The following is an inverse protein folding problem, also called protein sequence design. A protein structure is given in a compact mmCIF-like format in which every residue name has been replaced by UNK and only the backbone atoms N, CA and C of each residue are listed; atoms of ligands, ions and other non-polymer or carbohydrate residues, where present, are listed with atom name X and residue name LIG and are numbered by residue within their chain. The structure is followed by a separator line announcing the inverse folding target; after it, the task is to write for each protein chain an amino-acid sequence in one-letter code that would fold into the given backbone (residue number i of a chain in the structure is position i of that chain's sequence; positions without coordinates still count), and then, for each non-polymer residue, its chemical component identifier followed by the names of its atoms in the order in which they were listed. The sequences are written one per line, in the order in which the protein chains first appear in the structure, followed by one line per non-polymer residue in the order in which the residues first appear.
data_IF_140595323927
#
_entry.id   IF_140595323927
#
_cell.length_a   1.000
_cell.length_b   1.000
_cell.length_c   1.000
_cell.angle_alpha   90.00
_cell.angle_beta   90.00
_cell.angle_gamma   90.00
#
_symmetry.space_group_name_H-M   'P 1'
#
loop_
_entity.id
_entity.type
_entity.pdbx_description
1 polymer ?
#
# COMPACT_ATOMS: atom_id res chain seq x y z
N UNK A 1 7.85 -11.12 3.29
CA UNK A 1 6.39 -11.31 3.11
C UNK A 1 5.43 -10.11 4.37
N UNK A 2 4.96 -8.89 2.98
CA UNK A 2 4.40 -8.15 3.77
C UNK A 2 3.49 -8.52 4.83
N UNK A 3 3.86 -7.95 5.91
CA UNK A 3 1.79 -8.39 7.20
C UNK A 3 1.10 -6.91 6.94
N UNK A 4 0.17 -7.08 6.56
CA UNK A 4 -0.99 -5.68 6.46
C UNK A 4 -0.82 -5.05 7.57
N UNK A 5 -0.50 -5.43 9.03
CA UNK A 5 -0.59 -4.43 10.24
C UNK A 5 0.33 -3.80 10.27
N UNK A 6 1.03 -3.34 9.39
CA UNK A 6 2.45 -2.23 8.85
C UNK A 6 2.34 -1.34 8.15
N UNK A 7 1.14 -1.21 7.48
CA UNK A 7 0.51 0.04 6.59
C UNK A 7 0.53 1.34 7.51
N UNK A 8 1.14 1.99 7.36
CA UNK A 8 1.00 3.47 7.82
C UNK A 8 -0.04 4.60 6.72
N UNK A 9 -0.90 4.92 7.32
CA UNK A 9 -1.66 5.99 6.25
C UNK A 9 -0.65 7.01 5.97
N UNK A 10 -1.00 7.33 4.95
CA UNK A 10 -0.61 8.22 3.87
C UNK A 10 1.18 7.92 3.42
N UNK A 11 1.26 6.51 3.69
CA UNK A 11 2.61 5.86 3.19
C UNK A 11 2.63 5.73 1.65
N UNK A 12 3.38 5.70 0.78
CA UNK A 12 3.51 5.11 -0.78
C UNK A 12 4.19 3.94 -0.35
N UNK A 13 3.92 3.09 -1.44
CA UNK A 13 4.21 1.56 -1.43
C UNK A 13 3.96 1.20 -3.15
N UNK A 14 4.97 0.57 -3.49
CA UNK A 14 5.07 -0.36 -4.98
C UNK A 14 3.59 -1.35 -4.95
N UNK A 15 3.15 -1.61 -5.98
CA UNK A 15 2.31 -2.55 -6.42
C UNK A 15 2.30 -2.96 -7.84
N UNK A 16 3.01 -4.14 -8.09
CA UNK A 16 2.82 -4.64 -9.45
C UNK A 16 3.69 -3.10 -10.08
N UNK A 17 4.72 -2.24 -9.62
CA UNK A 17 5.42 -1.37 -10.45
C UNK A 17 4.51 -0.61 -10.17
N UNK A 18 3.53 0.12 -9.93
CA UNK A 18 2.78 1.41 -9.51
C UNK A 18 2.68 1.70 -8.28
N UNK A 19 3.35 3.13 -8.11
CA UNK A 19 3.48 3.40 -6.89
C UNK A 19 2.35 4.51 -6.16
N UNK A 20 1.66 3.79 -5.08
CA UNK A 20 0.30 3.52 -4.36
C UNK A 20 0.65 4.08 -2.90
N UNK A 21 -0.49 4.83 -2.58
CA UNK A 21 -0.22 5.90 -1.56
C UNK A 21 -1.67 5.16 -0.54
N UNK A 22 -1.26 4.34 1.00
CA UNK A 22 -2.46 3.93 1.66
C UNK A 22 -3.07 4.84 2.23
N UNK A 23 -4.38 4.54 2.06
CA UNK A 23 -5.46 5.93 2.58
C UNK A 23 -6.29 5.51 3.85
N UNK A 24 -6.53 3.85 4.20
CA UNK A 24 -7.27 3.67 5.22
C UNK A 24 -7.45 1.97 5.06
N UNK A 25 -7.33 1.38 6.32
CA UNK A 25 -7.99 -0.25 6.24
C UNK A 25 -9.68 -0.05 7.17
N UNK A 26 -10.42 -0.62 6.21
CA UNK A 26 -12.08 -0.72 7.00
C UNK A 26 -11.97 -1.61 7.44
N UNK A 27 -12.95 -1.98 8.21
CA UNK A 27 -13.76 -2.36 9.26
C UNK A 27 -13.66 -4.41 8.67
N UNK A 28 -14.07 -4.49 7.30
CA UNK A 28 -14.32 -5.87 6.32
C UNK A 28 -12.68 -6.43 5.77
N UNK A 29 -11.51 -5.64 6.87
CA UNK A 29 -10.33 -6.38 6.23
C UNK A 29 -10.22 -5.99 4.85
N UNK A 30 -10.16 -4.89 4.09
CA UNK A 30 -10.09 -4.15 2.82
C UNK A 30 -9.18 -3.05 3.13
N UNK A 31 -8.31 -3.05 2.45
CA UNK A 31 -7.51 -1.48 2.15
C UNK A 31 -7.21 -0.93 1.12
N UNK A 32 -7.48 0.46 1.32
CA UNK A 32 -7.81 1.07 0.54
C UNK A 32 -6.26 1.79 -0.21
N UNK A 33 -6.38 2.67 -1.35
CA UNK A 33 -4.98 3.07 -1.81
C UNK A 33 -5.39 4.01 -2.72
N UNK A 34 -4.77 5.44 -2.94
CA UNK A 34 -5.12 6.11 -4.32
C UNK A 34 -3.90 6.12 -4.83
N UNK A 35 -3.63 6.11 -6.42
CA UNK A 35 -2.81 6.15 -7.14
C UNK A 35 -2.04 7.77 -7.54
N UNK A 36 -1.05 7.59 -8.29
CA UNK A 36 -1.05 9.38 -9.05
C UNK A 36 -2.05 10.02 -9.83
N UNK A 37 -3.04 9.18 -10.13
CA UNK A 37 -4.15 9.34 -10.69
C UNK A 37 -4.98 9.89 -10.11
N UNK A 38 -5.02 9.65 -8.68
CA UNK A 38 -6.03 9.85 -8.03
C UNK A 38 -7.24 8.87 -7.78
N UNK A 39 -7.03 7.69 -8.78
CA UNK A 39 -8.09 7.12 -8.67
C UNK A 39 -7.53 5.99 -7.28
N UNK A 40 -8.72 5.55 -7.11
CA UNK A 40 -9.32 4.51 -5.54
C UNK A 40 -8.95 3.42 -5.92
N UNK A 41 -8.09 2.40 -5.34
CA UNK A 41 -8.03 1.24 -5.29
C UNK A 41 -8.13 0.29 -4.27
N UNK A 42 -8.70 -0.88 -3.78
CA UNK A 42 -8.92 -1.75 -2.95
C UNK A 42 -8.48 -2.63 -3.07
N UNK A 43 -7.78 -3.11 -1.87
CA UNK A 43 -6.85 -4.46 -2.04
C UNK A 43 -7.31 -5.44 -0.95
N UNK A 44 -7.64 -6.83 -1.00
CA UNK A 44 -7.33 -7.80 0.36
C UNK A 44 -6.30 -7.79 1.10
N UNK A 45 -6.23 -8.79 2.09
CA UNK A 45 -5.19 -8.70 2.96
C UNK A 45 -3.84 -9.69 2.36
N UNK A 46 -4.87 -10.95 1.33
CA UNK A 46 -3.93 -11.76 0.78
C UNK A 46 -3.08 -11.41 -0.20
N UNK A 47 -3.83 -10.12 -1.16
CA UNK A 47 -3.86 -9.33 -1.82
C UNK A 47 -2.02 -8.53 -1.74
N UNK A 48 -2.20 -8.13 -0.48
CA UNK A 48 -1.29 -7.00 -0.28
C UNK A 48 0.22 -7.49 0.22
N UNK A 49 0.25 -9.03 0.92
CA UNK A 49 0.99 -10.13 1.81
C UNK A 49 2.04 -10.02 0.10
N UNK A 50 1.46 -10.17 -0.83
CA UNK A 50 1.51 -10.90 -2.11
C UNK A 50 2.80 -10.04 -2.82
N UNK A 51 1.87 -9.07 -3.12
CA UNK A 51 2.28 -7.84 -4.30
C UNK A 51 2.51 -6.65 -3.94
N UNK A 52 2.41 -6.48 -2.86
CA UNK A 52 2.88 -5.08 -1.78
C UNK A 52 4.36 -5.07 -1.29
N UNK A 53 5.04 -3.83 -1.39
CA UNK A 53 6.14 -3.65 -1.63
C UNK A 53 6.43 -2.14 -0.78
N UNK A 54 7.08 -2.38 0.14
CA UNK A 54 7.38 -0.76 0.57
C UNK A 54 8.78 -0.51 -0.18
N UNK A 55 8.47 1.06 -0.30
CA UNK A 55 9.38 1.79 -0.96
C UNK A 55 10.39 2.35 -0.15
N UNK A 56 11.63 1.92 0.08
CA UNK A 56 12.59 2.31 0.80
C UNK A 56 13.06 3.00 0.30
N UNK A 57 12.72 4.69 0.39
CA UNK A 57 13.87 5.47 -0.13
C UNK A 57 15.00 5.22 0.69
N UNK A 58 16.25 4.71 -0.07
CA UNK A 58 17.71 4.76 0.75
C UNK A 58 17.94 6.53 0.54
N UNK A 59 17.82 6.83 1.67
CA UNK A 59 18.35 8.60 2.09
C UNK A 59 20.10 7.83 1.63
N UNK A 60 20.78 8.01 1.18
CA UNK A 60 22.09 8.41 1.09
C UNK A 60 21.99 9.91 2.12
N UNK A 61 22.63 10.22 3.29
CA UNK A 61 23.22 11.12 3.72
C UNK A 61 23.79 10.85 4.85
#
# INVERSE_FOLDING_TARGET
MFKSTNLIRGKIYSCRGEQIKFSHQSRNQRFFFVNSSGKRLMFTSNFIQRELYEIKVLAEQ
#
